data_IF_997540265209
#
_entry.id   IF_997540265209
#
_cell.length_a   1.000
_cell.length_b   1.000
_cell.length_c   1.000
_cell.angle_alpha   90.00
_cell.angle_beta   90.00
_cell.angle_gamma   90.00
#
_symmetry.space_group_name_H-M   'P 1'
#
loop_
_entity.id
_entity.type
_entity.pdbx_description
1 polymer ?
#
# COMPACT_ATOMS: atom_id res chain seq x y z
N UNK A 1 11.10 28.80 10.83
CA UNK A 1 12.00 27.93 12.01
C UNK A 1 12.91 27.62 10.55
N UNK A 2 14.05 27.75 10.86
CA UNK A 2 15.42 26.66 9.92
C UNK A 2 14.85 25.42 9.70
N UNK A 3 15.36 24.97 8.33
CA UNK A 3 15.07 23.35 8.06
C UNK A 3 15.94 22.65 7.98
N UNK A 4 16.99 21.68 7.74
CA UNK A 4 17.73 21.22 7.14
C UNK A 4 17.67 19.90 6.14
N UNK A 5 17.45 19.82 5.16
CA UNK A 5 17.84 18.74 3.77
C UNK A 5 18.60 17.83 3.78
N UNK A 6 17.88 16.66 4.01
CA UNK A 6 19.32 15.34 4.26
C UNK A 6 18.64 14.60 3.30
N UNK A 7 19.76 14.26 2.03
CA UNK A 7 19.25 13.69 0.95
C UNK A 7 20.18 11.92 1.62
N UNK A 8 19.87 11.10 1.36
CA UNK A 8 20.38 9.65 1.30
C UNK A 8 20.14 8.71 0.24
N UNK A 9 21.19 8.46 -0.80
CA UNK A 9 21.44 7.71 -1.78
C UNK A 9 21.59 6.22 -1.73
N UNK A 10 20.68 5.63 -1.56
CA UNK A 10 20.65 4.39 -0.85
C UNK A 10 21.64 3.15 -2.02
N UNK A 11 22.43 3.76 -3.05
CA UNK A 11 23.15 2.80 -3.60
C UNK A 11 22.13 2.54 -5.22
N UNK A 12 21.07 4.06 -5.51
CA UNK A 12 20.78 3.79 -7.19
C UNK A 12 21.68 3.76 -7.71
N UNK A 13 21.45 2.75 -9.27
CA UNK A 13 22.30 2.73 -10.19
C UNK A 13 22.24 3.67 -11.60
N UNK A 14 21.61 5.05 -10.74
CA UNK A 14 21.22 6.16 -11.56
C UNK A 14 21.92 7.50 -10.61
N UNK A 15 23.00 6.96 -9.80
CA UNK A 15 23.74 8.02 -8.98
C UNK A 15 24.00 9.29 -9.33
N UNK A 16 24.76 9.30 -11.01
CA UNK A 16 25.49 9.90 -11.86
C UNK A 16 24.28 11.37 -11.86
N UNK A 17 23.33 10.68 -12.14
CA UNK A 17 22.37 11.37 -12.81
C UNK A 17 21.40 12.22 -11.27
N UNK A 18 21.16 11.49 -10.28
CA UNK A 18 20.87 12.03 -8.99
C UNK A 18 21.95 13.03 -8.55
N UNK A 19 23.40 13.11 -8.66
CA UNK A 19 24.62 14.20 -8.09
C UNK A 19 24.37 14.96 -9.13
N UNK A 20 24.15 14.79 -10.42
CA UNK A 20 24.29 16.12 -11.13
C UNK A 20 23.31 17.20 -11.42
N UNK A 21 22.03 16.20 -11.02
CA UNK A 21 20.34 16.98 -10.17
C UNK A 21 20.49 17.82 -9.10
N UNK A 22 21.54 17.39 -8.18
CA UNK A 22 21.58 17.78 -6.48
C UNK A 22 22.65 19.07 -6.84
N UNK A 23 23.86 18.65 -7.49
CA UNK A 23 24.60 19.48 -7.89
C UNK A 23 24.56 21.07 -7.23
N UNK A 24 23.32 21.47 -8.13
CA UNK A 24 23.71 23.53 -7.36
C UNK A 24 22.91 23.56 -5.98
N UNK A 25 22.81 22.62 -4.91
CA UNK A 25 22.12 22.30 -4.21
C UNK A 25 23.16 21.84 -2.94
N UNK A 26 23.93 21.75 -3.35
CA UNK A 26 24.92 20.65 -2.55
C UNK A 26 25.80 21.90 -1.08
N UNK A 27 25.35 23.17 -1.26
CA UNK A 27 25.95 23.51 0.17
C UNK A 27 24.63 23.97 0.36
N UNK A 28 23.52 23.43 -0.02
CA UNK A 28 22.24 24.09 1.40
C UNK A 28 21.85 22.06 1.80
N UNK A 29 22.30 21.27 0.97
CA UNK A 29 21.99 20.03 1.65
C UNK A 29 23.13 19.25 2.15
N UNK A 30 22.58 18.40 3.41
CA UNK A 30 23.67 17.01 3.39
C UNK A 30 23.42 16.36 2.81
N UNK A 31 23.84 15.66 1.65
CA UNK A 31 24.14 14.43 0.75
C UNK A 31 24.74 13.22 1.39
N UNK A 32 24.59 12.51 1.40
CA UNK A 32 25.07 10.79 1.89
C UNK A 32 24.48 9.92 0.98
N UNK A 33 25.97 9.29 -0.03
CA UNK A 33 25.67 7.99 -0.31
C UNK A 33 25.70 6.23 0.54
N UNK A 34 25.40 5.55 0.25
CA UNK A 34 25.51 4.43 1.22
C UNK A 34 25.66 2.86 0.01
N UNK A 35 25.71 2.14 0.06
CA UNK A 35 25.01 0.52 -0.73
C UNK A 35 23.81 0.11 -0.37
N UNK A 36 23.24 0.08 -1.73
CA UNK A 36 21.70 -0.43 -0.95
C UNK A 36 21.56 -1.38 0.23
N UNK A 37 20.91 -1.12 1.29
CA UNK A 37 20.16 -1.40 2.41
C UNK A 37 18.61 -1.41 2.06
N UNK A 38 17.87 -0.76 1.48
CA UNK A 38 16.44 -0.45 1.52
C UNK A 38 16.50 0.71 2.14
N UNK A 39 14.77 1.25 2.04
CA UNK A 39 14.44 2.45 2.35
C UNK A 39 14.47 2.20 3.64
N UNK A 40 14.14 1.81 4.65
CA UNK A 40 14.14 1.62 6.07
C UNK A 40 16.14 2.24 6.60
N UNK A 41 16.63 1.69 6.25
CA UNK A 41 17.94 1.59 6.50
C UNK A 41 18.87 3.19 5.82
N UNK A 42 18.19 3.49 4.85
CA UNK A 42 18.27 5.19 4.16
C UNK A 42 17.87 6.05 5.29
N UNK A 43 16.27 5.88 5.72
CA UNK A 43 15.27 6.74 6.39
C UNK A 43 16.31 6.84 8.18
N UNK A 44 16.72 5.57 8.62
CA UNK A 44 17.22 5.47 9.51
C UNK A 44 18.85 6.30 10.19
N UNK A 45 19.47 6.35 8.51
CA UNK A 45 20.63 6.56 8.51
C UNK A 45 20.34 8.40 8.45
N UNK A 46 19.49 8.79 8.09
CA UNK A 46 19.02 10.21 7.67
C UNK A 46 18.76 10.49 9.12
N UNK A 47 17.91 10.17 9.57
CA UNK A 47 17.46 10.73 11.10
C UNK A 47 18.80 10.55 11.87
N UNK A 48 19.87 9.33 12.12
CA UNK A 48 20.60 9.67 12.71
C UNK A 48 21.92 11.03 12.28
N UNK A 49 21.61 11.85 11.28
CA UNK A 49 22.27 12.76 10.87
C UNK A 49 21.53 13.98 11.19
N UNK A 50 19.99 13.97 11.30
CA UNK A 50 19.12 15.40 11.58
C UNK A 50 19.68 15.53 12.99
N UNK A 51 19.89 17.01 12.82
CA UNK A 51 20.05 17.86 14.14
C UNK A 51 18.79 18.12 14.99
N UNK A 52 17.61 18.65 13.84
CA UNK A 52 16.55 19.08 13.91
C UNK A 52 15.73 17.38 15.17
N UNK A 53 14.66 18.59 15.85
CA UNK A 53 13.92 17.76 16.83
C UNK A 53 12.71 16.85 15.91
N UNK A 54 12.28 17.54 15.08
CA UNK A 54 11.28 16.52 14.13
C UNK A 54 11.96 16.42 12.38
N UNK A 55 11.14 14.98 12.60
CA UNK A 55 11.17 14.88 10.93
C UNK A 55 10.70 14.62 10.22
N UNK A 56 10.56 15.00 9.28
CA UNK A 56 9.51 15.19 8.48
C UNK A 56 9.98 14.27 6.68
N UNK A 57 9.30 12.93 6.30
CA UNK A 57 9.88 12.64 5.89
C UNK A 57 8.92 12.79 3.93
N UNK A 58 10.05 12.61 2.83
CA UNK A 58 9.99 12.31 1.70
C UNK A 58 10.38 11.44 0.48
N UNK A 59 9.55 10.71 -0.01
CA UNK A 59 9.87 9.79 -1.07
C UNK A 59 10.11 10.17 -1.94
N UNK A 60 11.25 9.92 -2.88
CA UNK A 60 12.11 11.03 -4.05
C UNK A 60 11.49 11.12 -5.27
N UNK A 61 9.75 10.42 -5.40
CA UNK A 61 9.10 10.53 -6.02
C UNK A 61 7.82 11.66 -5.84
N UNK A 62 7.68 11.63 -4.78
CA UNK A 62 6.82 12.91 -4.18
C UNK A 62 6.99 14.17 -4.03
N UNK A 63 6.32 14.89 -3.90
CA UNK A 63 5.95 16.30 -3.96
C UNK A 63 5.49 17.16 -2.30
N UNK A 64 6.13 17.92 -2.00
CA UNK A 64 5.47 18.69 -0.48
C UNK A 64 3.90 19.95 -1.73
N UNK A 65 3.34 20.23 -0.97
CA UNK A 65 2.87 21.78 -1.77
C UNK A 65 3.57 22.34 -0.32
N UNK A 66 3.53 24.18 -0.80
CA UNK A 66 3.79 24.89 0.05
C UNK A 66 3.47 24.87 1.63
N UNK A 67 2.59 24.61 1.78
CA UNK A 67 2.19 24.90 2.99
C UNK A 67 1.94 23.41 4.47
N UNK A 68 2.89 22.80 3.72
CA UNK A 68 3.03 21.12 4.28
C UNK A 68 3.58 21.57 5.52
N UNK A 69 4.75 22.02 5.56
CA UNK A 69 5.83 21.96 6.55
C UNK A 69 4.89 23.10 7.76
N UNK A 70 4.42 24.26 7.53
CA UNK A 70 3.89 24.44 8.31
C UNK A 70 2.66 24.22 9.06
N UNK A 71 1.75 23.61 8.31
CA UNK A 71 0.44 22.89 9.10
C UNK A 71 1.05 21.76 9.42
N UNK A 72 1.95 20.85 9.30
CA UNK A 72 1.97 19.68 10.05
C UNK A 72 3.17 19.84 11.57
N UNK A 73 3.66 21.17 11.55
CA UNK A 73 4.46 21.64 12.30
C UNK A 73 2.87 22.25 13.59
N UNK A 74 2.54 23.12 12.92
CA UNK A 74 1.36 23.56 13.87
C UNK A 74 0.53 22.65 14.38
N UNK A 75 -0.08 20.75 13.87
CA UNK A 75 -0.34 20.17 14.85
C UNK A 75 0.57 19.43 15.21
N UNK A 76 2.16 19.25 15.98
CA UNK A 76 2.83 19.00 16.13
C UNK A 76 3.29 19.95 17.69
N UNK A 77 2.99 21.54 17.62
CA UNK A 77 2.75 21.95 18.20
C UNK A 77 1.51 22.04 19.03
N UNK A 78 0.57 21.30 18.83
CA UNK A 78 -0.72 20.86 19.48
C UNK A 78 -0.72 19.56 20.13
N UNK A 79 0.24 18.94 20.29
CA UNK A 79 0.84 18.28 21.36
C UNK A 79 0.80 16.89 20.51
N UNK A 80 0.69 16.64 19.15
CA UNK A 80 1.26 15.54 18.61
C UNK A 80 2.80 14.99 18.63
N UNK A 81 2.70 13.87 18.30
CA UNK A 81 4.01 13.43 19.05
C UNK A 81 4.57 13.10 16.93
N UNK A 82 3.59 12.43 16.42
CA UNK A 82 3.31 12.27 14.92
C UNK A 82 2.00 12.62 13.86
N UNK A 83 2.38 13.60 12.96
CA UNK A 83 1.26 14.08 12.11
C UNK A 83 1.82 12.98 10.73
N UNK A 84 -0.14 13.12 10.02
CA UNK A 84 0.18 12.94 8.54
C UNK A 84 -1.19 13.71 7.83
N UNK A 85 -0.85 13.88 6.53
CA UNK A 85 -2.12 14.33 5.75
C UNK A 85 -2.12 13.41 4.41
N UNK A 86 -3.09 14.29 4.08
CA UNK A 86 -3.91 13.53 2.67
C UNK A 86 -3.18 14.16 1.57
N UNK A 87 -3.19 13.55 0.14
CA UNK A 87 -2.29 13.17 -0.77
C UNK A 87 -2.79 13.89 -1.72
N UNK A 88 -3.25 14.44 -3.20
CA UNK A 88 -3.71 14.46 -4.71
C UNK A 88 -2.69 13.13 -5.04
N UNK A 89 -3.51 12.47 -5.64
CA UNK A 89 -2.79 10.56 -6.59
C UNK A 89 -2.31 11.63 -7.74
N UNK A 90 -1.03 11.55 -8.50
CA UNK A 90 -0.49 11.92 -9.37
C UNK A 90 0.53 10.76 -10.36
N UNK A 91 0.54 10.95 -11.48
CA UNK A 91 1.34 10.01 -12.53
C UNK A 91 0.73 9.18 -13.47
N UNK A 92 1.32 8.43 -13.90
CA UNK A 92 0.88 7.55 -15.39
C UNK A 92 -0.30 6.54 -14.77
N UNK A 93 -0.55 6.28 -13.75
CA UNK A 93 -1.68 5.04 -12.97
C UNK A 93 -2.71 5.80 -12.18
N UNK A 94 -2.17 7.33 -11.70
CA UNK A 94 -3.29 8.03 -11.07
C UNK A 94 -4.98 7.82 -11.22
N UNK A 95 -5.96 7.71 -10.48
CA UNK A 95 -6.93 7.94 -11.29
C UNK A 95 -7.10 9.53 -10.99
N UNK A 96 -8.10 10.28 -11.67
CA UNK A 96 -8.19 10.99 -12.22
C UNK A 96 -9.09 12.10 -10.83
N UNK A 97 -8.48 13.32 -10.65
CA UNK A 97 -9.16 14.14 -9.26
C UNK A 97 -9.20 13.39 -7.90
N UNK A 98 -8.75 12.50 -7.72
CA UNK A 98 -8.84 11.46 -6.26
C UNK A 98 -7.82 11.86 -5.59
N UNK A 99 -7.83 11.44 -4.38
CA UNK A 99 -6.86 12.01 -2.70
C UNK A 99 -6.81 10.48 -2.29
N UNK A 100 -5.17 10.68 -2.27
CA UNK A 100 -5.33 9.01 -1.24
C UNK A 100 -6.28 8.59 -0.09
N UNK A 101 -6.35 9.63 0.93
CA UNK A 101 -7.73 9.61 1.70
C UNK A 101 -9.11 9.13 1.52
N UNK A 102 -9.56 9.82 0.12
CA UNK A 102 -10.71 8.85 -0.20
C UNK A 102 -10.76 7.36 -0.72
N UNK A 103 -9.56 6.78 -1.09
CA UNK A 103 -9.23 5.27 -1.39
C UNK A 103 -8.70 4.16 -0.39
N UNK A 104 -8.28 5.04 1.00
CA UNK A 104 -7.32 4.34 1.95
C UNK A 104 -7.65 5.59 3.25
N UNK A 105 -9.43 5.89 3.80
CA UNK A 105 -9.09 6.41 4.76
C UNK A 105 -8.98 6.87 5.74
N UNK A 106 -8.88 7.41 6.86
CA UNK A 106 -8.00 7.78 7.99
C UNK A 106 -9.56 8.13 8.90
N UNK A 107 -10.04 7.62 9.94
CA UNK A 107 -11.21 8.09 11.10
C UNK A 107 -11.08 7.33 12.59
N UNK A 108 -11.46 7.97 13.01
CA UNK A 108 -11.25 8.43 14.27
C UNK A 108 -9.96 8.20 15.08
N UNK A 109 -9.52 7.82 16.12
CA UNK A 109 -8.51 7.80 16.69
C UNK A 109 -7.01 6.95 16.01
N UNK A 110 -6.18 7.21 15.70
CA UNK A 110 -5.18 6.83 15.25
C UNK A 110 -4.42 5.65 16.45
N UNK A 111 -4.77 4.56 16.46
CA UNK A 111 -4.15 3.57 17.24
C UNK A 111 -3.69 2.20 16.66
N UNK A 112 -2.67 1.21 17.50
CA UNK A 112 -1.87 -0.07 16.92
C UNK A 112 -3.34 -0.46 16.43
N UNK A 113 -4.56 -0.89 16.99
CA UNK A 113 -5.73 -1.27 16.57
C UNK A 113 -6.19 -0.71 15.22
N UNK A 114 -6.49 0.83 14.81
CA UNK A 114 -7.15 1.45 13.90
C UNK A 114 -6.00 1.12 12.55
N UNK A 115 -4.86 1.15 13.08
CA UNK A 115 -3.70 0.88 11.94
C UNK A 115 -3.53 -0.49 11.29
N UNK A 116 -3.98 -1.32 12.49
CA UNK A 116 -4.07 -3.02 11.96
C UNK A 116 -5.12 -3.15 11.22
N UNK A 117 -6.47 -2.40 11.33
CA UNK A 117 -7.53 -2.32 10.72
C UNK A 117 -7.73 -1.65 9.98
N UNK A 118 -6.88 -1.22 9.49
CA UNK A 118 -7.11 -0.58 8.34
C UNK A 118 -8.19 0.85 7.93
N UNK A 119 -8.38 0.93 9.22
CA UNK A 119 -9.25 2.48 9.62
C UNK A 119 -8.60 3.43 9.76
N UNK A 120 -6.93 3.51 10.22
CA UNK A 120 -6.24 4.82 9.88
C UNK A 120 -5.38 4.38 8.88
N UNK A 121 -5.25 5.00 7.65
CA UNK A 121 -3.69 5.13 6.57
C UNK A 121 -3.12 6.02 6.56
N UNK A 122 -1.41 5.53 6.76
CA UNK A 122 -0.54 6.94 6.29
C UNK A 122 0.78 6.46 5.22
N UNK A 123 0.05 7.90 4.99
CA UNK A 123 1.28 8.06 3.72
C UNK A 123 3.03 8.37 4.43
N UNK A 124 4.15 7.66 4.13
CA UNK A 124 5.36 8.05 4.72
C UNK A 124 5.54 9.62 4.26
N UNK A 125 5.57 9.99 3.17
CA UNK A 125 5.77 11.05 2.59
C UNK A 125 4.96 12.16 3.25
N UNK A 126 3.88 11.97 3.93
CA UNK A 126 3.17 12.75 4.31
C UNK A 126 3.29 13.12 5.78
N UNK A 127 3.96 12.70 6.30
CA UNK A 127 4.13 12.17 7.63
C UNK A 127 5.54 13.43 8.42
N UNK A 128 4.94 13.66 9.18
CA UNK A 128 6.17 14.57 10.36
C UNK A 128 5.74 13.88 11.75
N UNK A 129 7.39 13.61 12.40
CA UNK A 129 7.23 13.03 13.40
C UNK A 129 8.33 13.59 14.43
N UNK A 130 8.06 13.96 15.73
CA UNK A 130 9.13 13.54 16.76
C UNK A 130 10.07 13.23 16.57
N UNK A 131 11.66 13.45 16.10
CA UNK A 131 12.85 12.46 16.11
C UNK A 131 12.47 11.77 17.87
N UNK A 132 12.39 11.99 19.10
CA UNK A 132 12.72 11.22 20.13
C UNK A 132 11.59 10.20 20.03
N UNK A 133 10.38 10.86 19.34
CA UNK A 133 9.50 9.40 19.53
C UNK A 133 9.63 8.11 18.25
N UNK A 134 10.43 8.53 17.08
CA UNK A 134 10.71 7.73 16.46
C UNK A 134 11.59 6.54 16.83
N UNK A 135 12.72 7.16 17.49
CA UNK A 135 13.86 6.90 17.94
C UNK A 135 13.37 5.60 20.05
N UNK A 136 12.31 6.26 20.39
CA UNK A 136 11.91 4.94 21.92
C UNK A 136 10.92 4.64 20.53
N UNK A 137 10.72 4.14 19.80
CA UNK A 137 9.92 3.23 18.94
C UNK A 137 10.60 1.93 18.26
N UNK A 138 12.00 2.52 18.40
CA UNK A 138 13.22 1.61 17.30
C UNK A 138 13.37 2.13 16.25
N UNK A 139 12.95 2.97 15.61
CA UNK A 139 13.16 3.52 14.37
C UNK A 139 12.89 2.29 13.47
N UNK A 140 13.41 2.61 11.96
CA UNK A 140 12.70 1.42 11.05
C UNK A 140 13.65 -0.09 11.03
N UNK A 141 13.40 -0.80 10.94
CA UNK A 141 13.71 -2.09 11.19
C UNK A 141 15.34 -1.82 9.77
N UNK A 142 16.20 -2.21 10.59
CA UNK A 142 17.52 -2.73 9.94
C UNK A 142 17.70 -3.54 8.68
N UNK A 143 16.80 -4.90 8.49
CA UNK A 143 16.71 -5.34 7.38
C UNK A 143 15.64 -4.65 6.56
N UNK A 144 16.19 -5.53 4.77
CA UNK A 144 15.41 -4.73 3.81
C UNK A 144 14.19 -5.30 4.20
N UNK A 145 12.66 -4.94 4.44
CA UNK A 145 11.67 -5.25 4.75
C UNK A 145 10.53 -4.38 4.12
N UNK A 146 9.82 -5.02 3.28
CA UNK A 146 8.50 -4.08 2.98
C UNK A 146 7.84 -3.51 3.82
N UNK A 147 7.13 -2.56 3.86
CA UNK A 147 6.08 -1.86 4.75
C UNK A 147 6.87 -1.78 6.05
N UNK A 148 8.18 -0.98 6.26
CA UNK A 148 8.78 -1.34 7.53
C UNK A 148 8.38 0.22 8.16
N UNK A 149 7.43 1.04 7.20
CA UNK A 149 7.06 2.41 7.90
C UNK A 149 5.30 1.88 8.71
N UNK A 150 4.96 0.89 8.08
CA UNK A 150 3.49 0.38 9.11
C UNK A 150 3.62 0.21 10.11
N UNK A 151 5.13 -0.75 10.30
CA UNK A 151 5.39 -1.61 11.13
C UNK A 151 6.17 -0.62 11.85
N UNK A 152 6.70 0.85 12.04
CA UNK A 152 6.96 1.31 12.93
C UNK A 152 6.07 2.09 13.01
N UNK A 153 5.05 2.71 12.65
CA UNK A 153 3.82 3.31 13.14
C UNK A 153 2.76 2.55 14.41
N UNK A 154 3.01 0.77 13.95
CA UNK A 154 2.10 0.00 15.18
C UNK A 154 3.06 0.35 16.37
N UNK A 155 4.25 0.78 15.81
CA UNK A 155 5.29 0.46 18.02
C UNK A 155 5.82 1.96 17.77
N UNK A 156 4.90 2.87 17.02
CA UNK A 156 4.86 4.11 17.86
C UNK A 156 3.82 4.33 18.58
N UNK A 157 2.66 3.88 17.83
CA UNK A 157 0.90 3.82 18.72
C UNK A 157 1.52 3.07 20.21
N UNK A 158 1.90 1.55 19.89
CA UNK A 158 1.87 0.68 20.98
C UNK A 158 2.81 1.64 22.15
N UNK A 159 3.82 2.34 21.57
CA UNK A 159 4.81 3.22 22.76
C UNK A 159 3.82 4.64 23.74
N UNK A 160 2.93 4.54 22.88
CA UNK A 160 1.96 5.67 23.63
C UNK A 160 1.89 7.14 22.65
N UNK A 161 2.79 6.95 21.72
CA UNK A 161 2.88 7.97 20.76
C UNK A 161 1.62 8.82 20.26
N UNK A 162 0.94 10.10 20.39
CA UNK A 162 -0.39 10.81 20.21
C UNK A 162 0.31 11.12 18.79
N UNK A 163 -0.86 10.14 17.99
CA UNK A 163 -0.76 10.62 16.39
C UNK A 163 -2.03 10.87 15.87
N UNK A 164 -1.86 11.69 15.16
CA UNK A 164 -3.08 12.57 14.28
C UNK A 164 -2.84 12.68 13.11
N UNK A 165 -3.88 12.90 12.41
CA UNK A 165 -3.82 13.01 10.81
C UNK A 165 -4.62 14.53 10.46
N UNK A 166 -4.41 15.13 9.73
CA UNK A 166 -5.70 16.06 8.60
C UNK A 166 -5.87 15.92 7.19
N UNK A 167 -6.99 16.04 7.18
CA UNK A 167 -7.92 15.62 5.66
C UNK A 167 -7.74 16.68 4.30
N UNK A 168 -6.18 17.85 4.89
CA UNK A 168 -6.14 18.83 4.43
C UNK A 168 -4.61 17.75 2.78
N UNK A 169 -5.24 18.12 1.84
CA UNK A 169 -4.58 18.01 0.96
C UNK A 169 -3.29 18.70 0.38
N UNK A 170 -1.55 17.76 1.55
CA UNK A 170 -0.54 18.87 1.41
C UNK A 170 1.09 18.37 0.78
N UNK A 171 0.52 17.51 -0.11
CA UNK A 171 1.31 16.65 -1.23
C UNK A 171 0.73 15.93 -1.84
N UNK A 172 1.47 15.84 -2.99
CA UNK A 172 1.10 14.80 -4.31
C UNK A 172 1.87 13.81 -3.93
N UNK A 173 1.14 12.35 -4.04
CA UNK A 173 2.13 11.24 -4.12
C UNK A 173 1.92 10.56 -5.32
N UNK A 174 3.21 10.55 -5.95
CA UNK A 174 3.29 9.58 -7.16
C UNK A 174 2.62 8.17 -6.88
N UNK A 175 1.94 7.81 -8.12
CA UNK A 175 1.43 6.31 -8.56
C UNK A 175 1.89 6.30 -9.95
N UNK A 176 2.91 4.99 -10.02
CA UNK A 176 3.52 4.16 -11.33
C UNK A 176 2.38 3.21 -11.59
N UNK A 177 2.66 2.87 -12.75
CA UNK A 177 2.09 1.83 -13.58
C UNK A 177 2.56 0.15 -12.88
N UNK A 178 4.31 0.32 -12.95
CA UNK A 178 4.91 -0.43 -12.40
C UNK A 178 4.40 -0.82 -10.48
N UNK A 179 3.75 0.32 -10.10
CA UNK A 179 3.33 -0.47 -8.53
C UNK A 179 2.11 -0.70 -8.63
N UNK A 180 1.34 -0.92 -9.96
CA UNK A 180 0.04 -1.74 -10.09
C UNK A 180 0.22 -2.89 -10.91
N UNK A 181 1.13 -3.06 -11.56
CA UNK A 181 1.10 -3.88 -12.54
C UNK A 181 2.52 -5.16 -11.64
N UNK A 182 2.93 -5.45 -10.57
CA UNK A 182 2.84 -6.01 -9.72
C UNK A 182 2.23 -7.33 -10.31
N UNK A 183 2.81 -8.48 -10.23
CA UNK A 183 2.10 -10.21 -9.94
C UNK A 183 1.02 -9.92 -8.60
N UNK A 184 -0.23 -9.96 -8.85
CA UNK A 184 -1.16 -9.57 -7.13
C UNK A 184 -1.01 -10.78 -6.41
N UNK A 185 -0.60 -11.99 -6.92
CA UNK A 185 -0.25 -13.07 -5.91
C UNK A 185 0.38 -12.57 -4.88
N UNK A 186 2.53 -12.21 -5.80
CA UNK A 186 3.33 -11.90 -4.89
C UNK A 186 3.15 -10.39 -4.22
N UNK A 187 1.84 -9.69 -4.63
CA UNK A 187 1.64 -8.49 -3.48
C UNK A 187 0.64 -8.97 -2.60
N UNK A 188 -0.23 -10.10 -2.79
CA UNK A 188 -0.82 -10.30 -1.50
C UNK A 188 0.17 -11.08 -0.32
N UNK A 189 0.87 -12.07 -0.93
CA UNK A 189 1.92 -12.64 -0.42
C UNK A 189 2.44 -11.84 0.66
N UNK A 190 3.17 -11.09 0.14
CA UNK A 190 3.68 -9.62 0.60
C UNK A 190 3.01 -9.14 2.38
N UNK A 191 1.94 -8.76 1.65
CA UNK A 191 0.85 -7.95 2.75
C UNK A 191 1.15 -9.48 4.03
N UNK A 192 0.82 -10.64 3.55
CA UNK A 192 0.73 -11.85 4.82
C UNK A 192 1.86 -11.58 5.40
N UNK A 193 2.97 -11.27 4.66
CA UNK A 193 4.51 -11.83 5.69
C UNK A 193 4.71 -10.73 6.37
N UNK A 194 4.20 -8.95 5.94
CA UNK A 194 3.71 -7.68 7.23
C UNK A 194 3.49 -8.12 8.27
N UNK A 195 2.15 -8.92 7.87
CA UNK A 195 1.38 -9.13 9.49
C UNK A 195 1.60 -9.96 10.15
N UNK A 196 2.29 -11.54 9.11
CA UNK A 196 3.00 -12.63 10.29
C UNK A 196 4.35 -11.79 11.01
N UNK A 197 4.81 -10.42 10.70
CA UNK A 197 6.13 -9.96 11.06
C UNK A 197 5.87 -9.54 12.28
N UNK A 198 4.74 -8.62 12.23
CA UNK A 198 3.84 -7.63 12.95
C UNK A 198 3.13 -8.88 13.98
N UNK A 199 2.76 -9.88 13.63
CA UNK A 199 2.34 -11.07 15.07
C UNK A 199 3.55 -11.63 15.89
N UNK A 200 5.19 -11.63 15.05
CA UNK A 200 5.98 -12.18 15.42
C UNK A 200 6.62 -11.48 16.65
N UNK A 201 7.26 -9.90 15.55
CA UNK A 201 7.75 -9.11 16.49
C UNK A 201 7.08 -7.73 17.40
N UNK A 202 5.99 -7.71 17.70
CA UNK A 202 5.26 -6.49 18.66
C UNK A 202 4.45 -7.45 19.36
N UNK A 203 4.67 -7.08 20.70
CA UNK A 203 3.67 -7.84 21.64
C UNK A 203 2.05 -6.71 21.58
N UNK A 204 1.44 -7.61 21.03
CA UNK A 204 -0.01 -7.46 20.51
C UNK A 204 -1.34 -7.42 21.72
N UNK A 205 -2.23 -6.83 22.13
CA UNK A 205 -3.04 -6.87 22.98
C UNK A 205 -4.39 -8.10 22.35
N UNK A 206 -5.23 -8.86 23.00
CA UNK A 206 -6.03 -9.76 22.32
C UNK A 206 -6.99 -9.13 21.32
N UNK A 207 -7.30 -8.48 21.52
CA UNK A 207 -7.97 -7.46 20.88
C UNK A 207 -7.16 -6.98 19.28
N UNK A 208 -5.96 -6.35 19.03
CA UNK A 208 -5.23 -6.46 18.50
C UNK A 208 -4.81 -7.79 17.77
N UNK A 209 -4.49 -8.83 18.40
CA UNK A 209 -4.37 -10.34 17.73
C UNK A 209 -5.80 -10.52 17.10
N UNK A 210 -6.63 -10.32 17.63
CA UNK A 210 -7.97 -11.04 16.89
C UNK A 210 -8.07 -9.84 15.72
N UNK A 211 -8.05 -8.89 15.41
CA UNK A 211 -7.80 -7.89 14.23
C UNK A 211 -6.80 -8.20 13.59
N UNK A 212 -5.50 -8.88 13.42
CA UNK A 212 -4.86 -9.01 12.57
C UNK A 212 -4.74 -10.48 12.68
N UNK A 213 -5.83 -11.73 13.10
CA UNK A 213 -5.58 -12.92 12.63
C UNK A 213 -7.19 -12.78 11.96
N UNK A 214 -8.12 -11.93 11.72
CA UNK A 214 -8.83 -11.93 10.70
C UNK A 214 -8.37 -10.84 9.84
N UNK A 215 -7.86 -9.89 9.79
CA UNK A 215 -6.55 -9.53 8.11
C UNK A 215 -5.93 -10.72 7.48
N UNK A 216 -4.83 -11.61 8.29
CA UNK A 216 -4.56 -12.74 7.77
C UNK A 216 -5.27 -13.63 7.13
N UNK A 217 -6.55 -13.82 8.01
CA UNK A 217 -7.50 -14.42 7.16
C UNK A 217 -8.10 -14.63 5.89
N UNK A 218 -8.43 -12.74 6.01
CA UNK A 218 -8.62 -12.04 4.52
C UNK A 218 -7.62 -12.16 3.36
N UNK A 219 -6.48 -11.91 4.02
CA UNK A 219 -5.41 -11.97 2.55
C UNK A 219 -5.07 -13.39 2.42
N UNK A 220 -5.27 -14.25 3.60
CA UNK A 220 -5.15 -15.94 2.95
C UNK A 220 -6.45 -15.86 1.93
N UNK A 221 -7.38 -16.12 1.88
CA UNK A 221 -8.89 -16.12 0.79
C UNK A 221 -8.17 -15.43 0.01
N UNK A 222 -7.79 -14.10 -0.39
CA UNK A 222 -7.59 -13.31 -1.62
C UNK A 222 -6.20 -13.80 -2.48
N UNK A 223 -5.36 -14.65 -1.85
CA UNK A 223 -4.57 -15.35 -2.39
C UNK A 223 -4.87 -16.17 -3.29
N UNK A 224 -5.95 -17.28 -2.82
CA UNK A 224 -6.38 -18.47 -3.18
C UNK A 224 -7.44 -17.87 -4.10
N UNK A 225 -8.02 -16.54 -4.31
CA UNK A 225 -8.44 -15.80 -5.60
C UNK A 225 -7.72 -15.90 -6.61
N UNK A 226 -6.37 -15.19 -6.05
CA UNK A 226 -5.37 -14.31 -6.91
C UNK A 226 -4.58 -15.66 -7.75
N UNK A 227 -4.46 -16.87 -7.08
CA UNK A 227 -3.98 -17.58 -7.71
C UNK A 227 -5.19 -18.64 -8.61
N UNK A 228 -6.32 -18.43 -8.21
CA UNK A 228 -7.26 -19.24 -9.02
C UNK A 228 -7.61 -18.16 -10.36
N UNK A 229 -7.72 -16.92 -10.55
CA UNK A 229 -7.40 -16.42 -11.29
C UNK A 229 -6.00 -16.37 -12.85
N UNK A 230 -4.86 -16.71 -11.93
CA UNK A 230 -3.80 -16.65 -12.34
C UNK A 230 -4.07 -18.22 -13.49
N UNK A 231 -4.33 -19.45 -12.39
CA UNK A 231 -4.51 -20.82 -13.50
C UNK A 231 -5.48 -20.39 -14.86
N UNK A 232 -6.57 -19.62 -14.08
CA UNK A 232 -7.46 -19.48 -15.16
C UNK A 232 -6.55 -18.96 -16.45
N UNK A 233 -6.23 -18.10 -15.99
CA UNK A 233 -5.58 -17.46 -17.50
C UNK A 233 -4.52 -18.33 -18.13
N UNK A 234 -3.41 -19.17 -17.38
CA UNK A 234 -2.86 -20.35 -17.73
C UNK A 234 -3.79 -21.46 -18.30
N UNK A 235 -4.97 -21.63 -18.73
CA UNK A 235 -5.90 -22.56 -18.95
C UNK A 235 -5.25 -23.98 -17.92
N UNK A 236 -4.86 -23.90 -16.47
CA UNK A 236 -4.81 -24.86 -15.64
C UNK A 236 -6.32 -24.84 -15.04
N UNK A 237 -7.48 -24.94 -15.42
CA UNK A 237 -8.88 -25.47 -15.00
C UNK A 237 -9.12 -26.26 -13.69
N UNK A 238 -7.90 -27.23 -13.29
CA UNK A 238 -8.34 -28.30 -12.19
C UNK A 238 -7.74 -26.95 -11.24
N UNK A 239 -6.51 -26.86 -11.09
CA UNK A 239 -5.96 -25.70 -9.83
C UNK A 239 -6.73 -24.75 -10.22
N UNK A 240 -7.39 -24.09 -11.04
CA UNK A 240 -8.41 -22.79 -10.89
C UNK A 240 -9.17 -22.90 -9.78
N UNK A 241 -9.96 -24.41 -10.56
CA UNK A 241 -11.35 -25.04 -9.62
C UNK A 241 -10.61 -24.87 -8.21
N UNK A 242 -10.05 -25.82 -7.82
CA UNK A 242 -9.63 -26.28 -6.61
C UNK A 242 -8.76 -24.78 -5.59
N UNK A 243 -8.34 -23.84 -6.37
CA UNK A 243 -7.91 -22.91 -5.58
C UNK A 243 -9.35 -21.99 -5.31
N UNK A 244 -10.05 -22.05 -6.11
CA UNK A 244 -11.39 -21.04 -6.12
C UNK A 244 -12.01 -21.88 -4.40
N UNK A 245 -12.71 -22.86 -4.79
CA UNK A 245 -12.89 -24.08 -4.08
C UNK A 245 -12.38 -23.77 -2.46
N UNK A 246 -11.03 -23.69 -2.21
CA UNK A 246 -10.31 -23.48 -1.02
C UNK A 246 -11.08 -21.82 -0.80
N UNK A 247 -10.89 -20.68 -1.25
CA UNK A 247 -11.47 -19.78 -1.10
C UNK A 247 -12.89 -19.69 -1.20
N UNK A 248 -13.45 -20.45 -1.42
CA UNK A 248 -15.15 -20.30 -0.83
C UNK A 248 -15.20 -21.14 0.40
N UNK A 249 -14.74 -21.76 0.35
CA UNK A 249 -14.57 -23.22 1.62
C UNK A 249 -13.93 -21.87 2.99
N UNK A 250 -13.04 -20.97 3.46
CA UNK A 250 -12.91 -20.25 3.85
C UNK A 250 -13.60 -18.93 4.45
N UNK A 251 -14.64 -18.32 3.11
CA UNK A 251 -15.16 -17.40 2.88
C UNK A 251 -16.46 -17.37 2.12
N UNK A 252 -17.26 -18.53 2.32
CA UNK A 252 -18.61 -18.31 1.27
C UNK A 252 -18.85 -17.44 1.43
N UNK A 253 -19.53 -17.03 -0.06
CA UNK A 253 -20.32 -16.18 -0.52
C UNK A 253 -21.13 -16.15 -2.15
N UNK A 254 -22.04 -15.67 -1.93
CA UNK A 254 -22.72 -16.49 -3.58
C UNK A 254 -21.92 -15.99 -4.64
N UNK A 255 -21.32 -15.26 -4.38
CA UNK A 255 -20.39 -14.50 -5.66
C UNK A 255 -19.42 -16.09 -6.11
N UNK A 256 -18.43 -16.54 -4.66
CA UNK A 256 -17.64 -17.27 -4.67
C UNK A 256 -18.16 -18.46 -5.32
N UNK A 257 -19.23 -19.13 -4.74
CA UNK A 257 -20.22 -20.12 -5.30
C UNK A 257 -20.58 -20.09 -6.86
N UNK A 258 -20.79 -18.96 -7.43
CA UNK A 258 -20.89 -18.90 -8.92
C UNK A 258 -19.72 -19.10 -9.43
N UNK A 259 -18.92 -18.46 -9.62
CA UNK A 259 -16.97 -18.85 -9.64
C UNK A 259 -16.90 -20.16 -9.33
N UNK A 260 -17.09 -20.57 -8.27
CA UNK A 260 -16.89 -22.26 -8.32
C UNK A 260 -17.56 -23.18 -9.05
N UNK A 261 -18.87 -23.16 -9.39
CA UNK A 261 -19.47 -23.68 -10.08
C UNK A 261 -19.12 -23.16 -11.86
N UNK A 262 -19.10 -22.20 -11.98
CA UNK A 262 -18.79 -21.61 -13.70
C UNK A 262 -17.16 -22.25 -13.44
N UNK A 263 -16.28 -22.47 -13.09
CA UNK A 263 -14.94 -22.46 -13.28
C UNK A 263 -14.79 -24.28 -13.13
N UNK A 264 -16.03 -25.47 -12.36
CA UNK A 264 -16.37 -26.46 -12.62
C UNK A 264 -17.13 -26.88 -14.13
N UNK A 265 -17.76 -26.18 -14.50
CA UNK A 265 -19.17 -26.53 -15.75
C UNK A 265 -18.61 -25.99 -16.57
N UNK A 266 -17.96 -24.62 -16.91
CA UNK A 266 -17.77 -23.92 -17.40
C UNK A 266 -16.68 -22.83 -17.81
N UNK A 267 -15.46 -23.51 -17.30
CA UNK A 267 -13.74 -22.76 -17.23
C UNK A 267 -14.09 -21.62 -18.84
N UNK A 268 -13.75 -22.52 -19.40
CA UNK A 268 -13.58 -21.36 -21.21
C UNK A 268 -14.06 -19.94 -21.13
N UNK A 269 -15.64 -20.52 -20.31
CA UNK A 269 -16.93 -19.37 -20.12
C UNK A 269 -16.50 -18.72 -19.20
N UNK A 270 -16.25 -18.75 -18.08
CA UNK A 270 -15.20 -18.08 -16.79
C UNK A 270 -14.47 -17.30 -17.43
N UNK A 271 -12.82 -17.63 -17.93
CA UNK A 271 -11.83 -17.46 -18.54
C UNK A 271 -12.18 -15.84 -19.98
N UNK A 272 -13.57 -16.26 -20.47
CA UNK A 272 -13.58 -15.64 -21.66
C UNK A 272 -14.24 -14.26 -20.71
N UNK A 273 -14.80 -14.54 -20.03
CA UNK A 273 -15.73 -13.21 -18.90
C UNK A 273 -14.58 -12.88 -18.03
N UNK A 274 -13.68 -13.32 -17.49
CA UNK A 274 -12.37 -12.93 -17.41
C UNK A 274 -11.75 -11.61 -17.74
N UNK A 275 -11.25 -12.23 -19.23
CA UNK A 275 -10.21 -11.44 -20.07
C UNK A 275 -11.35 -10.54 -20.75
N UNK A 276 -12.73 -10.44 -20.89
CA UNK A 276 -13.44 -9.45 -21.52
C UNK A 276 -13.34 -8.12 -20.49
N UNK A 277 -13.16 -8.38 -19.30
CA UNK A 277 -13.59 -7.32 -18.13
C UNK A 277 -11.69 -6.52 -17.81
N UNK A 278 -10.84 -7.63 -18.26
CA UNK A 278 -9.67 -6.74 -18.01
C UNK A 278 -8.77 -6.38 -19.52
N UNK A 279 -9.53 -6.58 -20.50
CA UNK A 279 -9.34 -5.78 -22.01
C UNK A 279 -9.35 -4.40 -21.75
N UNK A 280 -9.96 -3.72 -21.26
CA UNK A 280 -10.15 -2.25 -21.34
C UNK A 280 -9.16 -1.50 -20.75
N UNK A 281 -7.92 -2.40 -19.95
CA UNK A 281 -7.17 -2.30 -19.23
C UNK A 281 -5.77 -1.69 -20.18
N UNK A 282 -6.04 -2.92 -21.21
CA UNK A 282 -4.46 -3.35 -22.54
C UNK A 282 -4.98 -2.62 -23.76
N UNK A 283 -5.87 -1.90 -24.12
CA UNK A 283 -5.82 -1.20 -25.11
C UNK A 283 -5.87 -1.80 -26.54
N UNK A 284 -6.24 -2.95 -26.89
CA UNK A 284 -5.96 -4.17 -27.76
C UNK A 284 -7.28 -5.07 -27.49
N UNK A 285 -8.23 -4.42 -28.54
CA UNK A 285 -9.15 -5.92 -29.54
C UNK A 285 -10.35 -4.88 -29.28
N UNK A 286 -10.89 -4.12 -30.11
CA UNK A 286 -12.16 -4.08 -30.27
C UNK A 286 -12.15 -5.06 -31.92
N UNK A 287 -13.06 -5.80 -31.67
CA UNK A 287 -14.11 -6.38 -32.40
C UNK A 287 -14.42 -7.73 -32.75
N UNK A 288 -16.04 -7.60 -32.64
CA UNK A 288 -16.54 -9.13 -33.28
C UNK A 288 -16.87 -9.97 -32.27
N UNK A 289 -18.22 -9.82 -31.65
CA UNK A 289 -19.44 -10.28 -31.95
C UNK A 289 -20.85 -10.33 -31.38
N UNK A 290 -21.62 -9.67 -32.26
CA UNK A 290 -22.85 -9.88 -31.96
C UNK A 290 -24.01 -11.48 -31.78
N UNK A 291 -24.67 -11.13 -30.92
CA UNK A 291 -25.87 -11.76 -30.99
C UNK A 291 -26.14 -13.18 -30.85
N UNK A 292 -26.39 -14.09 -29.37
CA UNK A 292 -27.30 -15.24 -29.61
C UNK A 292 -27.59 -15.09 -27.86
N UNK A 293 -28.85 -15.36 -27.78
CA UNK A 293 -29.64 -16.74 -26.35
C UNK A 293 -30.01 -15.78 -25.19
N UNK A 294 -30.77 -15.19 -24.86
CA UNK A 294 -31.59 -14.53 -23.75
C UNK A 294 -31.49 -15.31 -22.65
N UNK A 295 -30.60 -16.50 -22.62
CA UNK A 295 -30.77 -17.02 -20.99
C UNK A 295 -29.65 -17.31 -20.62
N UNK A 296 -28.63 -16.92 -21.38
CA UNK A 296 -27.10 -16.71 -21.25
C UNK A 296 -27.00 -15.43 -20.50
N UNK A 297 -27.94 -14.36 -20.71
CA UNK A 297 -27.78 -13.45 -20.41
C UNK A 297 -28.05 -12.69 -18.73
N UNK A 298 -28.72 -13.70 -18.22
CA UNK A 298 -28.84 -13.14 -16.64
C UNK A 298 -27.34 -14.44 -15.63
N UNK A 299 -27.07 -15.36 -15.90
CA UNK A 299 -26.20 -15.71 -15.41
C UNK A 299 -24.96 -15.26 -15.88
N UNK A 300 -24.89 -14.54 -16.80
CA UNK A 300 -23.77 -13.69 -17.43
C UNK A 300 -24.24 -12.22 -17.04
N UNK A 301 -24.96 -11.58 -16.56
CA UNK A 301 -25.14 -10.26 -15.42
C UNK A 301 -24.73 -10.49 -14.50
N UNK A 302 -25.32 -11.70 -13.73
CA UNK A 302 -24.40 -12.05 -12.42
C UNK A 302 -23.49 -12.25 -12.47
N UNK A 303 -22.29 -12.94 -13.52
CA UNK A 303 -21.25 -13.02 -12.80
C UNK A 303 -20.09 -11.86 -13.69
N UNK A 304 -20.68 -10.92 -14.66
CA UNK A 304 -20.25 -9.45 -14.86
C UNK A 304 -20.11 -8.55 -13.65
N UNK A 305 -20.65 -8.87 -12.63
CA UNK A 305 -20.89 -8.00 -11.45
C UNK A 305 -20.00 -8.64 -10.19
N UNK A 306 -19.36 -10.07 -11.07
CA UNK A 306 -18.02 -10.63 -9.74
C UNK A 306 -17.19 -10.08 -10.31
N UNK A 307 -16.72 -9.47 -11.21
CA UNK A 307 -15.22 -9.00 -11.31
C UNK A 307 -15.42 -7.20 -11.26
N UNK A 308 -15.94 -6.55 -10.83
CA UNK A 308 -16.38 -5.49 -10.93
C UNK A 308 -16.03 -4.53 -9.42
N UNK A 309 -15.60 -5.06 -8.44
CA UNK A 309 -14.78 -4.73 -7.53
C UNK A 309 -13.14 -5.52 -6.86
#
# INVERSE_FOLDING_TARGET
>A
AGHELIVVNDGSPDSEQLEAALAPFFDDIVYVEQANLGAGPARNRAISLARGELIAFLDADDEWLPDFLAHQISMIDGGWDKVYADAELFGDAAPSDHTFMESAPSSGEVTASSLLDFRCNVITSGTVAKKAAIIAAGAFEKEDTRAQDFHLWIRMAKAGSRIGYSDKVLLRYRVHTENLSGDSISRVEREIAVFQRVKKTIDLSPEELSILERQLSGLRVDLEIEKGKSHLVNRDFAAARDAFSHASAWRPSAKLKAVCLAARFAPSLLLRIYRSKHSDHLGLIRNEAAASSWTAFSVISALLRLFSE
#
